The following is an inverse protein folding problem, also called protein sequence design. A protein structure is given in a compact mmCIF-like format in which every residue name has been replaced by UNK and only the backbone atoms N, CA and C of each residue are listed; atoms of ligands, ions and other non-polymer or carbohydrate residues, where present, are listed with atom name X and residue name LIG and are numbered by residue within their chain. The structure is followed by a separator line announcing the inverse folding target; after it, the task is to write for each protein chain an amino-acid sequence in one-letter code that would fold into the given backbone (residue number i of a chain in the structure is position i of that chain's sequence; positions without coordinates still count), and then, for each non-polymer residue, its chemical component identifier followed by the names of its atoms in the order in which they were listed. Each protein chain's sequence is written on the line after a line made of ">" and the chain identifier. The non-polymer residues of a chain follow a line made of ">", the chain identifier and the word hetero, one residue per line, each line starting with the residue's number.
data_IF_854671684073
#
_entry.id   IF_854671684073
#
_cell.length_a   1.000
_cell.length_b   1.000
_cell.length_c   1.000
_cell.angle_alpha   90.00
_cell.angle_beta   90.00
_cell.angle_gamma   90.00
#
_symmetry.space_group_name_H-M   'P 1'
#
loop_
_entity.id
_entity.type
_entity.pdbx_description
1 polymer ?
#
# COMPACT_ATOMS: atom_id res chain seq x y z
N UNK A 1 14.14 -2.04 -6.04
CA UNK A 1 14.04 -1.29 -4.64
C UNK A 1 13.48 -2.03 -3.48
N UNK A 2 13.44 -3.07 -3.10
CA UNK A 2 12.68 -4.07 -2.26
C UNK A 2 13.42 -4.84 -1.77
N UNK A 3 13.05 -5.10 0.24
CA UNK A 3 13.97 -5.80 0.92
C UNK A 3 13.00 -6.95 1.97
N UNK A 4 13.38 -8.22 1.59
CA UNK A 4 12.63 -9.58 1.99
C UNK A 4 13.62 -10.14 2.94
N UNK A 5 13.51 -10.23 4.52
CA UNK A 5 14.54 -10.87 5.43
C UNK A 5 14.13 -11.87 6.36
N UNK A 6 14.73 -11.96 6.94
CA UNK A 6 14.64 -13.49 8.35
C UNK A 6 16.10 -12.68 8.94
N UNK A 7 15.53 -12.93 10.53
CA UNK A 7 16.62 -12.30 10.68
C UNK A 7 15.99 -12.84 12.64
N UNK A 8 17.71 -13.51 12.98
CA UNK A 8 17.61 -13.72 14.75
C UNK A 8 17.41 -13.09 15.35
N UNK A 9 16.87 -11.67 15.65
CA UNK A 9 16.86 -11.06 17.36
C UNK A 9 18.50 -10.01 16.84
N UNK A 10 18.59 -9.62 15.76
CA UNK A 10 19.34 -8.33 15.70
C UNK A 10 18.79 -7.31 15.70
N UNK A 11 19.90 -6.41 16.06
CA UNK A 11 19.83 -5.02 16.13
C UNK A 11 19.27 -3.83 14.48
N UNK A 12 18.66 -3.08 14.92
CA UNK A 12 18.21 -2.30 13.92
C UNK A 12 19.44 -1.79 13.30
N UNK A 13 20.75 -1.47 13.82
CA UNK A 13 21.87 -0.73 13.68
C UNK A 13 22.21 -2.17 11.88
N UNK A 14 22.36 -3.43 12.88
CA UNK A 14 22.83 -4.02 11.86
C UNK A 14 21.97 -4.53 10.86
N UNK A 15 20.73 -4.86 11.08
CA UNK A 15 19.52 -4.80 10.17
C UNK A 15 19.82 -3.72 9.15
N UNK A 16 20.16 -2.77 9.24
CA UNK A 16 20.49 -1.25 8.21
C UNK A 16 21.84 -1.50 7.79
N UNK A 17 22.67 -1.59 8.25
CA UNK A 17 24.11 -1.88 7.47
C UNK A 17 24.04 -3.10 7.11
N UNK A 18 23.34 -3.95 7.22
CA UNK A 18 23.17 -5.39 5.93
C UNK A 18 22.34 -4.70 4.55
N UNK A 19 21.18 -3.86 4.24
CA UNK A 19 20.94 -3.52 3.50
C UNK A 19 21.82 -2.45 2.74
N UNK A 20 22.21 -1.51 3.44
CA UNK A 20 23.54 -0.49 2.77
C UNK A 20 24.47 -1.13 2.32
N UNK A 21 25.29 -2.28 2.78
CA UNK A 21 26.45 -3.62 2.29
C UNK A 21 25.76 -4.14 0.90
N UNK A 22 24.57 -4.58 1.40
CA UNK A 22 23.82 -5.40 -0.35
C UNK A 22 23.41 -4.49 -1.41
N UNK A 23 22.88 -3.51 -1.05
CA UNK A 23 22.74 -2.04 -1.79
C UNK A 23 24.24 -1.61 -2.72
N UNK A 24 25.39 -1.42 -1.84
CA UNK A 24 26.73 -1.51 -2.41
C UNK A 24 27.23 -2.63 -3.08
N UNK A 25 27.62 -3.84 -2.74
CA UNK A 25 27.74 -5.30 -3.14
C UNK A 25 26.87 -5.32 -4.73
N UNK A 26 25.51 -4.81 -4.83
CA UNK A 26 24.76 -5.08 -6.28
C UNK A 26 25.36 -4.10 -7.26
N UNK A 27 25.91 -2.80 -6.68
CA UNK A 27 26.23 -1.93 -7.78
C UNK A 27 27.02 -2.77 -9.03
N UNK A 28 27.88 -3.47 -8.74
CA UNK A 28 28.85 -3.97 -9.71
C UNK A 28 28.39 -5.08 -10.95
N UNK A 29 27.17 -5.71 -10.28
CA UNK A 29 26.05 -6.35 -11.56
C UNK A 29 25.19 -5.36 -12.31
N UNK A 30 24.83 -4.33 -11.18
CA UNK A 30 24.43 -2.85 -12.11
C UNK A 30 24.85 -2.42 -12.93
N UNK A 31 26.55 -2.53 -12.77
CA UNK A 31 27.20 -1.31 -13.89
C UNK A 31 27.12 -2.77 -15.24
N UNK A 32 27.75 -3.55 -15.06
CA UNK A 32 27.59 -4.69 -15.52
C UNK A 32 26.74 -5.10 -16.75
N UNK A 33 25.01 -4.99 -15.78
CA UNK A 33 23.72 -4.78 -17.11
C UNK A 33 23.96 -3.07 -17.40
N UNK A 34 24.48 -2.52 -17.34
CA UNK A 34 24.49 -1.59 -17.86
C UNK A 34 25.64 -1.26 -19.34
N UNK A 35 26.62 -2.01 -19.11
CA UNK A 35 27.58 -1.63 -20.29
C UNK A 35 27.30 -3.02 -21.27
N UNK A 36 26.70 -4.03 -20.61
CA UNK A 36 26.09 -5.01 -21.65
C UNK A 36 24.83 -4.50 -22.59
N UNK A 37 24.32 -3.54 -21.62
CA UNK A 37 22.83 -2.96 -23.11
C UNK A 37 23.44 -2.01 -23.72
N UNK A 38 24.44 -1.34 -23.01
CA UNK A 38 25.37 -0.28 -23.83
C UNK A 38 25.54 -0.58 -25.65
N UNK A 39 26.60 -1.92 -25.31
CA UNK A 39 26.77 -2.71 -26.33
C UNK A 39 25.73 -3.73 -27.16
N UNK A 40 24.80 -3.98 -26.45
CA UNK A 40 23.64 -5.45 -27.02
C UNK A 40 22.23 -4.97 -26.84
N UNK A 41 21.96 -3.71 -26.30
CA UNK A 41 20.31 -2.98 -25.78
C UNK A 41 19.76 -2.98 -27.09
N UNK A 42 18.57 -3.67 -27.20
CA UNK A 42 17.22 -3.51 -28.52
C UNK A 42 17.24 -1.60 -28.33
N UNK A 43 16.83 -0.98 -29.34
CA UNK A 43 15.97 0.27 -29.21
C UNK A 43 15.00 0.82 -28.07
N UNK A 44 15.64 1.46 -27.54
CA UNK A 44 14.53 2.31 -26.45
C UNK A 44 13.28 2.38 -27.07
N UNK A 45 12.30 2.42 -26.42
CA UNK A 45 10.68 2.48 -26.77
C UNK A 45 10.82 4.59 -26.96
N UNK A 46 10.20 4.88 -28.02
CA UNK A 46 9.74 6.32 -28.30
C UNK A 46 8.97 6.42 -27.26
N UNK A 47 8.67 6.23 -25.96
CA UNK A 47 7.16 6.24 -25.83
C UNK A 47 7.51 7.43 -24.32
N UNK A 48 5.60 8.45 -24.67
CA UNK A 48 6.05 9.53 -24.34
C UNK A 48 4.57 9.44 -23.08
N UNK A 49 4.77 9.75 -21.88
CA UNK A 49 3.28 10.22 -21.05
C UNK A 49 2.26 10.60 -21.70
N UNK A 50 1.34 10.50 -21.08
CA UNK A 50 0.10 11.31 -21.44
C UNK A 50 0.24 12.22 -20.80
N UNK A 51 -0.08 13.63 -21.50
CA UNK A 51 -0.17 14.60 -20.94
C UNK A 51 -1.06 14.77 -20.17
N UNK A 52 -1.07 15.59 -18.78
CA UNK A 52 -1.92 15.47 -17.42
C UNK A 52 -2.75 16.78 -17.89
N UNK A 53 -4.38 16.35 -17.64
CA UNK A 53 -5.37 16.91 -17.83
C UNK A 53 -5.17 18.12 -16.36
N UNK A 54 -4.50 18.58 -16.50
CA UNK A 54 -4.41 19.78 -15.31
C UNK A 54 -5.68 20.88 -14.87
N UNK A 55 -6.60 20.83 -16.11
CA UNK A 55 -7.96 21.15 -15.85
C UNK A 55 -8.68 20.58 -15.27
N UNK A 56 -9.03 19.32 -15.23
CA UNK A 56 -9.83 18.14 -14.94
C UNK A 56 -9.29 18.35 -13.14
N UNK A 57 -7.96 18.22 -13.43
CA UNK A 57 -7.46 17.84 -12.01
C UNK A 57 -7.57 19.23 -10.64
N UNK A 58 -7.55 20.25 -11.43
CA UNK A 58 -7.89 21.70 -10.84
C UNK A 58 -9.44 21.80 -10.60
N UNK A 59 -10.25 21.33 -11.81
CA UNK A 59 -11.55 21.36 -11.15
C UNK A 59 -11.96 20.02 -10.12
N UNK A 60 -11.67 19.83 -10.21
CA UNK A 60 -11.93 18.43 -8.87
C UNK A 60 -11.63 19.30 -7.51
N UNK A 61 -10.61 19.33 -7.59
CA UNK A 61 -9.86 20.14 -6.28
C UNK A 61 -10.62 21.12 -5.98
N UNK A 62 -10.99 22.13 -6.69
CA UNK A 62 -11.46 23.05 -6.47
C UNK A 62 -13.12 22.60 -5.65
N UNK A 63 -14.00 22.17 -6.54
CA UNK A 63 -14.93 21.47 -6.02
C UNK A 63 -15.17 20.53 -5.00
N UNK A 64 -14.50 19.23 -5.24
CA UNK A 64 -14.69 18.42 -4.17
C UNK A 64 -13.79 18.37 -2.97
N UNK A 65 -12.57 19.20 -3.56
CA UNK A 65 -11.55 19.07 -2.49
C UNK A 65 -12.21 19.37 -0.91
N UNK A 66 -12.43 20.48 -0.95
CA UNK A 66 -12.80 20.75 0.75
C UNK A 66 -14.25 19.00 1.23
N UNK A 67 -14.81 19.01 0.63
CA UNK A 67 -15.68 17.30 0.77
C UNK A 67 -15.28 16.22 0.75
N UNK A 68 -13.97 16.06 0.12
CA UNK A 68 -12.90 14.80 0.59
C UNK A 68 -11.85 15.08 1.39
N UNK A 69 -11.57 16.18 2.45
CA UNK A 69 -11.07 16.29 3.22
C UNK A 69 -11.57 15.91 4.03
N UNK A 70 -13.16 16.64 4.47
CA UNK A 70 -14.11 16.12 5.67
C UNK A 70 -14.68 14.81 5.82
N UNK A 71 -14.33 14.38 4.36
CA UNK A 71 -14.73 12.41 4.35
C UNK A 71 -13.78 12.09 5.52
N UNK A 72 -12.08 12.14 5.16
CA UNK A 72 -10.89 12.13 5.34
C UNK A 72 -10.96 12.26 6.85
N UNK A 73 -11.63 13.60 7.61
CA UNK A 73 -11.82 13.32 9.38
C UNK A 73 -13.01 12.63 9.78
N UNK A 74 -13.75 11.91 9.01
CA UNK A 74 -14.26 10.52 9.44
C UNK A 74 -13.56 9.59 9.52
N UNK A 75 -13.60 8.86 10.90
CA UNK A 75 -12.53 8.05 11.75
C UNK A 75 -12.99 6.28 11.38
N UNK A 76 -14.55 6.04 11.06
CA UNK A 76 -14.86 5.38 10.75
C UNK A 76 -14.71 4.97 9.58
N UNK A 77 -14.17 3.75 9.56
CA UNK A 77 -13.79 2.95 7.45
C UNK A 77 -14.83 3.37 7.20
N UNK A 78 -15.77 2.35 7.24
CA UNK A 78 -17.10 1.55 6.53
C UNK A 78 -17.81 3.07 6.46
N UNK A 79 -18.24 4.17 7.19
CA UNK A 79 -18.50 5.20 6.83
C UNK A 79 -17.65 6.21 5.88
N UNK A 80 -16.14 6.27 6.21
CA UNK A 80 -15.77 6.73 5.37
C UNK A 80 -16.01 6.54 3.79
N UNK A 81 -16.04 5.01 3.52
CA UNK A 81 -15.81 4.77 2.23
C UNK A 81 -17.02 5.07 1.49
N UNK A 82 -18.17 5.15 2.30
CA UNK A 82 -19.64 5.27 2.17
C UNK A 82 -19.64 6.73 1.21
N UNK A 83 -19.15 7.52 2.46
CA UNK A 83 -19.21 8.94 1.60
C UNK A 83 -18.27 9.46 0.69
N UNK A 84 -17.31 8.48 0.65
CA UNK A 84 -16.00 9.13 -0.36
C UNK A 84 -16.21 8.80 -1.55
N UNK A 85 -17.30 7.12 -1.42
CA UNK A 85 -17.84 6.96 -3.06
C UNK A 85 -19.14 7.87 -3.38
N UNK A 86 -20.01 8.53 -2.41
CA UNK A 86 -20.79 9.34 -2.69
C UNK A 86 -20.42 10.78 -3.39
N UNK A 87 -19.24 10.85 -3.14
CA UNK A 87 -18.98 12.33 -3.38
C UNK A 87 -18.07 12.03 -5.12
N UNK A 88 -17.66 10.84 -4.97
CA UNK A 88 -16.85 10.03 -6.53
C UNK A 88 -18.00 10.36 -6.99
N UNK A 89 -18.84 9.49 -6.63
CA UNK A 89 -19.90 9.55 -7.82
C UNK A 89 -20.75 10.79 -8.24
N UNK A 90 -20.94 11.69 -7.30
CA UNK A 90 -21.28 13.14 -7.93
C UNK A 90 -20.39 13.91 -8.68
N UNK A 91 -18.50 13.65 -8.21
CA UNK A 91 -17.87 14.14 -9.43
C UNK A 91 -17.99 13.06 -10.43
N UNK A 92 -17.88 12.22 -10.93
CA UNK A 92 -18.41 11.59 -12.04
C UNK A 92 -19.51 12.04 -12.93
N UNK A 93 -20.87 12.14 -12.04
CA UNK A 93 -21.98 12.69 -12.52
C UNK A 93 -21.85 14.21 -12.92
N UNK A 94 -20.89 15.13 -12.46
CA UNK A 94 -20.78 16.29 -12.94
C UNK A 94 -20.19 16.84 -14.07
N UNK A 95 -18.75 15.87 -13.69
CA UNK A 95 -17.60 16.31 -14.92
C UNK A 95 -17.42 15.23 -16.12
N UNK A 96 -18.15 13.84 -16.09
CA UNK A 96 -17.58 12.91 -16.78
C UNK A 96 -18.82 13.14 -18.12
N UNK A 97 -18.75 13.13 -19.36
CA UNK A 97 -19.60 12.85 -20.47
C UNK A 97 -19.16 11.84 -21.25
N UNK A 98 -19.81 11.91 -22.66
CA UNK A 98 -19.70 11.04 -23.77
C UNK A 98 -19.69 12.78 -24.96
N UNK A 99 -19.01 13.49 -24.76
CA UNK A 99 -19.04 14.58 -25.73
C UNK A 99 -17.15 14.68 -26.17
N UNK A 100 -17.37 14.69 -27.21
CA UNK A 100 -15.58 14.73 -27.55
C UNK A 100 -15.32 16.19 -27.09
N UNK A 101 -13.88 15.56 -25.86
CA UNK A 101 -13.19 16.51 -25.32
C UNK A 101 -14.02 16.76 -23.73
N UNK A 102 -14.80 15.90 -23.05
CA UNK A 102 -14.88 15.74 -21.78
C UNK A 102 -14.52 14.74 -21.52
N UNK A 103 -14.35 14.31 -20.09
CA UNK A 103 -13.43 13.50 -19.24
C UNK A 103 -14.10 12.20 -19.16
N UNK A 104 -14.00 10.81 -19.56
CA UNK A 104 -14.44 9.99 -19.30
C UNK A 104 -14.19 9.84 -17.66
N UNK A 105 -15.63 8.66 -17.76
CA UNK A 105 -15.88 8.56 -15.98
C UNK A 105 -14.58 7.80 -15.20
N UNK A 106 -13.91 6.99 -15.63
CA UNK A 106 -12.57 6.31 -15.70
C UNK A 106 -11.70 7.50 -15.53
N UNK A 107 -11.31 8.29 -16.21
CA UNK A 107 -10.43 9.46 -16.18
C UNK A 107 -10.44 10.44 -14.63
N UNK A 108 -12.04 10.93 -14.87
CA UNK A 108 -12.85 11.34 -13.52
C UNK A 108 -11.79 10.60 -12.03
N UNK A 109 -12.42 9.37 -12.20
CA UNK A 109 -12.42 8.42 -10.91
C UNK A 109 -10.86 9.00 -10.61
N UNK A 110 -9.72 8.41 -11.82
CA UNK A 110 -8.06 8.55 -11.34
C UNK A 110 -8.13 9.51 -11.03
N UNK A 111 -8.54 11.04 -11.79
CA UNK A 111 -7.82 12.28 -11.03
C UNK A 111 -8.00 12.66 -10.17
N UNK A 112 -9.82 11.55 -9.75
CA UNK A 112 -10.33 11.98 -7.88
C UNK A 112 -9.50 11.33 -6.67
N UNK A 113 -8.49 10.02 -7.40
CA UNK A 113 -7.88 9.46 -6.61
C UNK A 113 -6.33 10.22 -6.26
N UNK A 114 -6.16 10.85 -7.07
CA UNK A 114 -4.98 12.00 -7.30
C UNK A 114 -5.28 12.97 -5.94
N UNK A 115 -6.60 13.64 -6.30
CA UNK A 115 -6.70 14.62 -4.67
C UNK A 115 -6.93 13.84 -4.08
N UNK A 116 -7.62 12.59 -3.83
CA UNK A 116 -7.83 11.93 -2.43
C UNK A 116 -6.20 11.93 -1.81
N UNK A 117 -5.28 11.32 -2.99
CA UNK A 117 -3.71 10.95 -2.33
C UNK A 117 -2.86 12.53 -1.80
N UNK A 118 -3.40 13.80 -2.79
CA UNK A 118 -2.86 14.80 -2.44
C UNK A 118 -3.34 15.30 -0.13
N UNK A 119 -4.45 14.96 -0.43
CA UNK A 119 -5.06 15.82 0.85
C UNK A 119 -4.75 14.75 1.70
N UNK A 120 -4.74 13.39 1.55
CA UNK A 120 -4.15 12.40 2.70
C UNK A 120 -2.83 12.55 2.50
N UNK A 121 -1.63 13.03 2.01
CA UNK A 121 -0.56 13.48 1.99
C UNK A 121 -0.10 14.75 2.53
N UNK A 122 -0.93 15.87 2.39
CA UNK A 122 -0.74 16.99 2.91
C UNK A 122 -0.96 17.53 4.40
N UNK A 123 -2.38 16.41 4.73
CA UNK A 123 -2.58 16.42 6.33
C UNK A 123 -1.39 16.26 6.67
N UNK A 124 -0.46 14.69 6.27
CA UNK A 124 0.08 14.01 7.81
C UNK A 124 1.59 15.09 7.45
N UNK A 125 1.75 15.74 6.37
CA UNK A 125 3.40 16.53 5.87
C UNK A 125 3.11 17.85 6.39
N UNK A 126 1.40 18.66 7.01
CA UNK A 126 1.04 19.86 7.53
C UNK A 126 0.78 19.03 9.30
N UNK A 127 1.70 17.96 9.93
CA UNK A 127 1.32 17.61 11.33
C UNK A 127 0.19 17.58 11.82
N UNK A 128 -1.16 18.02 10.74
CA UNK A 128 -2.53 17.40 11.35
C UNK A 128 -2.51 15.77 11.65
N UNK A 129 -3.92 15.47 12.50
CA UNK A 129 -3.94 13.98 13.06
C UNK A 129 -4.31 13.32 11.91
N UNK A 130 -3.65 12.09 11.58
CA UNK A 130 -3.79 11.03 10.80
C UNK A 130 -5.51 10.80 10.70
N UNK A 131 -5.83 10.07 9.49
CA UNK A 131 -7.79 10.24 9.04
C UNK A 131 -7.93 9.08 10.15
N UNK A 132 -7.68 8.46 11.05
CA UNK A 132 -8.22 8.06 12.56
C UNK A 132 -7.87 8.67 13.20
N UNK A 133 -7.33 10.02 13.45
CA UNK A 133 -7.10 10.68 14.84
C UNK A 133 -5.92 10.57 15.38
N UNK A 134 -5.21 9.89 15.11
CA UNK A 134 -3.68 9.63 15.67
C UNK A 134 -2.79 9.87 14.98
N UNK A 135 -1.87 10.07 15.70
CA UNK A 135 -0.48 10.73 15.27
C UNK A 135 0.40 9.92 14.49
N UNK A 136 1.77 10.12 14.54
CA UNK A 136 2.35 9.61 13.73
C UNK A 136 3.20 8.67 14.35
N UNK A 137 3.29 8.38 15.59
CA UNK A 137 3.77 7.19 16.14
C UNK A 137 2.64 6.23 17.14
N UNK A 138 1.45 6.85 17.52
CA UNK A 138 0.50 6.08 18.24
C UNK A 138 0.29 4.94 17.18
N UNK A 139 0.10 3.46 17.83
CA UNK A 139 -0.45 2.04 16.99
C UNK A 139 -1.69 2.12 17.74
N UNK A 140 -2.51 1.61 16.95
CA UNK A 140 -3.77 1.39 16.71
C UNK A 140 -4.49 0.56 18.14
N UNK A 141 -5.61 0.72 18.94
CA UNK A 141 -5.64 -0.07 20.28
C UNK A 141 -5.82 -1.48 19.62
N UNK A 142 -5.20 -2.47 20.57
CA UNK A 142 -4.42 -4.11 20.50
C UNK A 142 -5.62 -4.57 21.61
N UNK A 143 -6.39 -5.75 21.33
CA UNK A 143 -7.16 -6.51 22.18
C UNK A 143 -6.46 -8.26 21.82
N UNK A 144 -6.04 -8.57 22.84
CA UNK A 144 -6.04 -10.44 22.81
C UNK A 144 -6.11 -11.38 23.43
N UNK A 145 -6.54 -12.10 22.74
CA UNK A 145 -7.79 -13.27 23.41
C UNK A 145 -6.66 -14.77 23.02
N UNK A 146 -6.58 -15.41 24.22
CA UNK A 146 -6.12 -16.69 24.17
C UNK A 146 -7.27 -17.95 24.29
N UNK A 147 -6.87 -18.88 23.39
CA UNK A 147 -8.05 -20.21 24.13
C UNK A 147 -9.55 -19.89 23.24
N UNK A 148 -9.64 -19.14 22.44
CA UNK A 148 -11.15 -18.68 21.88
C UNK A 148 -11.54 -20.09 20.98
N UNK A 149 -10.56 -20.73 20.38
CA UNK A 149 -11.69 -22.26 19.78
C UNK A 149 -11.51 -23.64 20.88
N UNK A 150 -12.71 -24.15 20.78
CA UNK A 150 -12.45 -25.42 21.74
C UNK A 150 -11.51 -26.67 21.43
N UNK A 151 -12.35 -26.42 20.20
CA UNK A 151 -11.06 -27.99 20.09
C UNK A 151 -10.09 -28.13 19.26
N UNK A 152 -9.03 -26.86 18.83
CA UNK A 152 -7.71 -26.89 18.61
C UNK A 152 -6.58 -26.78 19.44
N UNK A 153 -5.04 -27.24 19.06
CA UNK A 153 -4.77 -27.75 20.27
C UNK A 153 -4.43 -26.16 21.15
N UNK A 154 -3.70 -24.55 19.97
CA UNK A 154 -3.63 -23.83 20.31
C UNK A 154 -4.34 -22.54 19.72
N UNK A 155 -5.14 -21.41 20.30
CA UNK A 155 -5.81 -20.31 19.50
C UNK A 155 -5.53 -19.00 20.39
N UNK A 156 -5.63 -17.95 19.13
CA UNK A 156 -5.52 -16.92 19.69
C UNK A 156 -6.26 -15.89 18.92
N UNK A 157 -6.86 -14.63 18.96
CA UNK A 157 -7.71 -13.90 18.49
C UNK A 157 -6.51 -12.63 18.66
N UNK A 158 -6.54 -11.85 17.76
CA UNK A 158 -5.51 -11.19 17.44
C UNK A 158 -6.33 -9.97 17.04
N UNK A 159 -6.64 -8.47 17.89
CA UNK A 159 -7.12 -7.55 16.82
C UNK A 159 -6.02 -6.67 17.38
N UNK A 160 -5.74 -5.40 16.26
CA UNK A 160 -5.38 -4.28 16.15
C UNK A 160 -5.91 -3.09 15.23
N UNK A 161 -6.43 -2.58 16.01
CA UNK A 161 -7.54 -1.39 15.65
C UNK A 161 -8.92 -1.99 14.37
N UNK A 162 -8.94 -2.09 13.25
CA UNK A 162 -9.73 -2.71 12.49
C UNK A 162 -9.27 -3.94 11.86
N UNK A 163 -8.01 -4.45 12.14
CA UNK A 163 -7.42 -5.37 11.83
C UNK A 163 -7.71 -6.61 12.49
N UNK A 164 -8.37 -8.13 12.04
CA UNK A 164 -8.03 -8.79 13.17
C UNK A 164 -7.64 -9.86 12.44
N UNK A 165 -7.05 -10.76 13.29
CA UNK A 165 -6.53 -12.32 13.16
C UNK A 165 -7.04 -13.02 13.88
N UNK A 166 -7.53 -14.49 13.51
CA UNK A 166 -7.65 -15.58 14.38
C UNK A 166 -6.61 -16.81 13.60
N UNK A 167 -5.63 -17.09 14.90
CA UNK A 167 -4.58 -17.90 14.60
C UNK A 167 -4.49 -19.23 15.13
N UNK A 168 -4.27 -20.15 14.65
CA UNK A 168 -4.37 -21.50 15.35
C UNK A 168 -2.93 -22.64 15.30
N UNK A 169 -2.95 -22.95 16.41
CA UNK A 169 -1.61 -23.87 16.51
C UNK A 169 -1.92 -25.60 16.34
N UNK A 170 -1.35 -25.91 16.05
CA UNK A 170 -1.61 -27.71 15.32
C UNK A 170 -0.72 -28.42 15.97
N UNK A 171 -0.23 -29.18 16.76
CA UNK A 171 0.87 -30.22 16.80
C UNK A 171 0.62 -31.34 16.30
N UNK A 172 1.57 -31.99 15.45
CA UNK A 172 1.55 -33.49 14.95
C UNK A 172 2.94 -34.11 15.11
N UNK A 173 3.06 -35.12 14.52
CA UNK A 173 4.23 -35.81 14.20
C UNK A 173 5.27 -35.76 13.75
N UNK A 174 6.32 -36.09 13.06
CA UNK A 174 7.19 -36.60 12.19
C UNK A 174 6.21 -36.82 11.03
N UNK A 175 5.40 -37.66 11.03
CA UNK A 175 4.59 -38.00 9.65
C UNK A 175 3.84 -36.67 8.89
N UNK A 176 3.83 -35.80 9.95
CA UNK A 176 3.28 -34.67 9.28
C UNK A 176 3.83 -33.37 8.69
N UNK A 177 5.27 -33.67 8.62
CA UNK A 177 6.03 -32.51 8.52
C UNK A 177 5.99 -32.32 7.02
N UNK A 178 5.76 -31.05 6.53
CA UNK A 178 6.09 -30.73 4.91
C UNK A 178 7.33 -31.16 4.58
N UNK A 179 6.88 -32.26 3.16
CA UNK A 179 8.03 -32.47 2.24
C UNK A 179 8.30 -31.55 1.52
N UNK A 180 9.47 -31.58 1.20
CA UNK A 180 9.89 -29.98 0.11
C UNK A 180 10.52 -30.48 -0.61
N UNK A 181 10.18 -31.04 -1.85
CA UNK A 181 10.93 -31.32 -3.34
C UNK A 181 11.46 -30.25 -3.49
N UNK A 182 12.82 -29.79 -3.61
CA UNK A 182 13.51 -28.20 -4.37
C UNK A 182 14.71 -28.51 -4.89
N UNK A 183 15.14 -27.46 -5.74
CA UNK A 183 16.53 -27.76 -6.60
C UNK A 183 17.75 -28.35 -6.01
N UNK A 184 17.45 -27.86 -4.82
CA UNK A 184 18.90 -28.55 -3.83
C UNK A 184 18.51 -29.70 -2.81
N UNK A 185 17.38 -30.56 -3.45
CA UNK A 185 17.04 -31.73 -3.01
C UNK A 185 16.11 -31.93 -2.25
N UNK A 186 15.81 -32.77 -1.73
CA UNK A 186 14.24 -33.47 -0.77
C UNK A 186 14.71 -32.90 0.82
N UNK A 187 14.01 -31.73 1.45
CA UNK A 187 13.63 -31.46 2.87
C UNK A 187 12.84 -31.95 4.15
#
# INVERSE_FOLDING_TARGET
>A
LMVESEAKGLTEDQMLGAVLFGHQEMQTAITAIKEFAAENGKPRWEWQPEAENTELLNAIKAEFGGAIEEAYAIRDKMARYERLGEIKSAAVEKLAGEEEGQPSEEEVKKYFGKVEKSVVRLQVIEGKPRIDGRDNKTVRPIKVEVGVLPSVHGSALFTRGETQAIVTATLGTTRDVQIIDALEGER
#
